data_IF_448542741519
#
_entry.id   IF_448542741519
#
_cell.length_a   1.000
_cell.length_b   1.000
_cell.length_c   1.000
_cell.angle_alpha   90.00
_cell.angle_beta   90.00
_cell.angle_gamma   90.00
#
_symmetry.space_group_name_H-M   'P 1'
#
loop_
_entity.id
_entity.type
_entity.pdbx_description
1 polymer ?
#
# COMPACT_ATOMS: atom_id res chain seq x y z
N UNK A 1 28.59 33.21 5.32
CA UNK A 1 27.25 32.02 4.98
C UNK A 1 26.60 32.25 3.58
N UNK A 2 26.72 31.25 2.78
CA UNK A 2 26.01 31.36 1.48
C UNK A 2 24.70 31.30 1.42
N UNK A 3 24.18 31.72 0.08
CA UNK A 3 22.56 31.86 -0.01
C UNK A 3 21.88 30.49 0.71
N UNK A 4 22.40 29.39 0.26
CA UNK A 4 22.14 28.34 0.49
C UNK A 4 21.98 27.59 1.76
N UNK A 5 22.87 28.28 2.32
CA UNK A 5 22.96 27.91 4.21
C UNK A 5 21.65 28.60 4.77
N UNK A 6 21.37 29.47 4.42
CA UNK A 6 20.27 31.11 4.84
C UNK A 6 19.11 30.24 4.60
N UNK A 7 18.90 29.94 3.50
CA UNK A 7 17.48 29.10 3.12
C UNK A 7 17.24 28.01 3.33
N UNK A 8 18.61 27.09 3.67
CA UNK A 8 18.08 26.14 4.89
C UNK A 8 17.56 26.07 6.27
N UNK A 9 18.57 27.30 6.94
CA UNK A 9 18.13 28.07 8.22
C UNK A 9 16.76 28.42 8.15
N UNK A 10 16.36 29.07 7.31
CA UNK A 10 15.16 29.90 7.57
C UNK A 10 13.96 28.67 7.51
N UNK A 11 14.08 27.56 6.56
CA UNK A 11 12.77 26.49 6.33
C UNK A 11 12.97 25.59 7.62
N UNK A 12 14.58 25.77 8.34
CA UNK A 12 14.71 24.56 9.37
C UNK A 12 13.77 25.64 10.65
N UNK A 13 14.23 26.71 11.30
CA UNK A 13 13.03 27.37 11.89
C UNK A 13 11.48 27.59 11.95
N UNK A 14 11.37 27.83 10.32
CA UNK A 14 9.71 27.81 9.97
C UNK A 14 8.86 26.56 10.03
N UNK A 15 9.85 25.24 9.80
CA UNK A 15 9.61 23.76 10.22
C UNK A 15 9.88 23.38 11.60
N UNK A 16 10.30 23.87 12.49
CA UNK A 16 10.94 23.63 13.87
C UNK A 16 9.32 24.42 14.64
N UNK A 17 8.91 25.80 14.26
CA UNK A 17 7.31 26.54 14.23
C UNK A 17 6.40 25.87 14.05
N UNK A 18 6.43 25.36 13.02
CA UNK A 18 5.21 24.10 12.60
C UNK A 18 4.81 22.99 13.60
N UNK A 19 6.24 22.56 13.67
CA UNK A 19 6.07 21.10 14.05
C UNK A 19 5.64 21.25 15.69
N UNK A 20 6.72 22.20 16.28
CA UNK A 20 5.96 22.71 17.58
C UNK A 20 4.31 23.37 18.00
N UNK A 21 4.10 23.83 16.84
CA UNK A 21 2.79 24.12 17.00
C UNK A 21 1.98 22.71 16.84
N UNK A 22 2.55 21.75 15.71
CA UNK A 22 1.58 20.35 15.53
C UNK A 22 1.91 19.18 16.36
N UNK A 23 3.35 19.56 17.30
CA UNK A 23 3.60 18.13 18.17
C UNK A 23 2.98 18.38 19.47
N UNK A 24 2.51 19.10 19.96
CA UNK A 24 1.52 19.13 21.06
C UNK A 24 0.42 18.63 21.47
N UNK A 25 0.77 17.37 20.32
CA UNK A 25 -0.39 16.15 20.90
C UNK A 25 -0.13 14.78 20.32
N UNK A 26 0.97 14.39 19.88
CA UNK A 26 0.92 12.60 19.72
C UNK A 26 0.93 12.05 20.87
N UNK A 27 0.58 12.60 22.19
CA UNK A 27 -0.02 11.99 23.11
C UNK A 27 -1.52 11.68 22.68
N UNK A 28 -2.58 12.21 22.53
CA UNK A 28 -3.66 12.13 22.12
C UNK A 28 -4.12 11.20 21.00
N UNK A 29 -4.14 10.15 21.47
CA UNK A 29 -4.76 9.17 19.99
C UNK A 29 -6.40 9.28 20.29
N UNK A 30 -7.01 10.18 19.21
CA UNK A 30 -7.75 10.60 18.96
C UNK A 30 -8.75 9.15 18.98
N UNK A 31 -10.23 9.21 19.62
CA UNK A 31 -10.72 7.96 19.93
C UNK A 31 -11.36 7.74 18.39
N UNK A 32 -10.85 8.40 17.01
CA UNK A 32 -11.66 8.42 15.71
C UNK A 32 -10.69 7.70 14.94
N UNK A 33 -9.46 7.37 15.93
CA UNK A 33 -8.66 6.62 14.55
C UNK A 33 -8.09 7.24 14.16
N UNK A 34 -7.66 8.63 13.97
CA UNK A 34 -7.21 9.82 13.45
C UNK A 34 -5.55 9.62 13.20
N UNK A 35 -5.11 9.28 11.40
CA UNK A 35 -3.91 8.95 11.65
C UNK A 35 -2.57 10.41 10.95
N UNK A 36 -2.11 11.24 11.93
CA UNK A 36 -1.69 12.41 11.11
C UNK A 36 -0.25 12.17 10.66
N UNK A 37 -0.32 12.83 9.22
CA UNK A 37 0.58 12.26 8.80
C UNK A 37 2.02 13.41 8.58
N UNK A 38 3.76 12.64 9.01
CA UNK A 38 4.49 13.75 9.63
C UNK A 38 5.17 14.73 7.79
N UNK A 39 5.49 16.01 8.51
CA UNK A 39 5.46 16.88 7.64
C UNK A 39 6.76 16.40 6.38
N UNK A 40 7.42 15.31 6.87
CA UNK A 40 8.61 14.86 5.73
C UNK A 40 7.74 14.18 4.78
N UNK A 41 6.42 13.56 5.17
CA UNK A 41 5.82 13.04 3.80
C UNK A 41 5.35 13.71 3.14
N UNK A 42 4.93 14.87 3.31
CA UNK A 42 3.58 15.87 2.89
C UNK A 42 4.59 16.36 2.08
N UNK A 43 5.99 16.91 2.60
CA UNK A 43 7.02 17.59 1.78
C UNK A 43 7.57 16.61 0.37
N UNK A 44 7.61 15.29 0.83
CA UNK A 44 8.34 14.02 -0.24
C UNK A 44 7.28 14.29 -1.43
N UNK A 45 5.79 14.67 -1.02
CA UNK A 45 4.49 14.81 -1.98
C UNK A 45 4.94 16.07 -2.55
N UNK A 46 4.98 17.00 -1.86
CA UNK A 46 5.05 18.64 -2.59
C UNK A 46 6.01 18.46 -3.41
N UNK A 47 7.53 17.60 -3.44
CA UNK A 47 8.60 17.78 -4.02
C UNK A 47 8.40 16.90 -5.32
N UNK A 48 7.68 16.01 -5.29
CA UNK A 48 7.03 15.44 -6.52
C UNK A 48 6.11 15.81 -7.71
N UNK A 49 5.75 17.47 -7.11
CA UNK A 49 4.83 18.43 -8.16
C UNK A 49 6.33 18.96 -8.91
N UNK A 50 5.64 19.28 -10.09
CA UNK A 50 6.49 20.21 -11.20
C UNK A 50 6.52 21.37 -10.39
N UNK A 51 7.82 21.60 -10.05
CA UNK A 51 8.73 23.00 -9.60
C UNK A 51 7.60 24.39 -10.01
N UNK A 52 7.75 24.57 -11.21
CA UNK A 52 6.63 25.65 -11.99
C UNK A 52 5.33 26.38 -11.50
N UNK A 53 4.43 24.83 -10.68
CA UNK A 53 3.01 24.93 -10.00
C UNK A 53 3.59 25.90 -9.20
N UNK A 54 4.72 25.88 -8.24
CA UNK A 54 4.55 26.86 -7.10
C UNK A 54 4.84 28.24 -7.50
N UNK A 55 5.19 28.75 -8.51
CA UNK A 55 5.00 30.33 -9.23
C UNK A 55 3.68 30.27 -9.57
N UNK A 56 2.68 29.56 -10.04
CA UNK A 56 1.59 30.24 -10.10
C UNK A 56 0.32 30.45 -9.13
N UNK A 57 0.06 31.89 -9.44
CA UNK A 57 -0.83 32.21 -8.24
C UNK A 57 -2.36 31.87 -8.15
N UNK A 58 -2.77 31.50 -9.43
CA UNK A 58 -4.26 31.19 -9.69
C UNK A 58 -4.69 29.42 -9.60
N UNK A 59 -3.36 28.74 -8.47
CA UNK A 59 -3.91 27.69 -8.48
C UNK A 59 -4.67 27.31 -7.60
N UNK A 60 -5.83 26.31 -7.46
CA UNK A 60 -6.62 25.78 -6.47
C UNK A 60 -6.18 24.30 -5.70
N UNK A 61 -5.91 24.12 -4.83
CA UNK A 61 -5.96 23.22 -4.04
C UNK A 61 -6.95 22.72 -3.48
N UNK A 62 -7.45 21.19 -3.00
CA UNK A 62 -8.20 20.67 -2.07
C UNK A 62 -7.45 19.41 -1.17
N UNK A 63 -7.51 19.88 -0.02
CA UNK A 63 -7.53 18.91 1.15
C UNK A 63 -8.82 18.35 1.60
N UNK A 64 -8.65 17.22 1.36
CA UNK A 64 -10.53 16.56 1.48
C UNK A 64 -10.59 15.74 3.03
N UNK A 65 -9.40 15.91 3.41
CA UNK A 65 -9.27 15.19 4.61
C UNK A 65 -8.47 16.12 5.58
N UNK A 66 -8.33 17.34 5.97
CA UNK A 66 -7.32 18.52 5.93
C UNK A 66 -6.94 18.13 8.13
N UNK A 67 -7.56 17.38 8.49
CA UNK A 67 -7.31 17.28 9.90
C UNK A 67 -7.04 18.97 10.32
N UNK A 68 -6.14 18.74 11.40
CA UNK A 68 -5.11 20.25 11.75
C UNK A 68 -4.74 20.88 10.70
N UNK A 69 -4.55 20.38 9.27
CA UNK A 69 -3.84 20.94 8.76
C UNK A 69 -2.84 21.30 7.64
N UNK A 70 -2.00 19.97 8.37
CA UNK A 70 -0.67 20.11 8.29
C UNK A 70 -0.63 19.55 5.83
N UNK A 71 -1.11 19.40 5.31
CA UNK A 71 -0.64 19.25 3.73
C UNK A 71 -1.17 20.88 3.80
N UNK A 72 -2.07 21.23 4.05
CA UNK A 72 -2.29 22.89 3.47
C UNK A 72 -1.32 24.14 4.32
N UNK A 73 -0.97 23.41 5.89
CA UNK A 73 0.11 24.22 6.19
C UNK A 73 1.72 24.23 5.04
N UNK A 74 1.93 22.95 4.89
CA UNK A 74 3.20 22.96 3.96
C UNK A 74 2.81 23.54 2.69
N UNK A 75 1.93 23.17 1.70
CA UNK A 75 1.22 24.13 0.54
C UNK A 75 1.92 25.62 0.75
N UNK A 76 1.12 26.18 1.66
CA UNK A 76 1.34 27.11 1.99
C UNK A 76 3.10 28.07 2.47
N UNK A 77 3.78 27.23 3.03
CA UNK A 77 5.01 27.84 2.86
C UNK A 77 5.58 27.50 1.27
N UNK A 78 5.68 27.20 1.11
CA UNK A 78 5.57 26.20 -0.96
C UNK A 78 5.45 27.45 -1.71
N UNK A 79 4.27 28.08 -1.16
CA UNK A 79 3.41 28.90 -1.98
C UNK A 79 4.16 30.30 -1.75
N UNK A 80 4.65 30.97 -0.28
CA UNK A 80 4.76 31.72 0.11
C UNK A 80 6.18 32.11 -0.24
N UNK A 81 6.88 31.00 -0.63
CA UNK A 81 8.37 30.89 -1.15
C UNK A 81 8.26 31.41 -2.82
N UNK A 82 7.40 30.55 -3.10
CA UNK A 82 6.79 30.82 -4.90
C UNK A 82 6.40 31.90 -5.54
N UNK A 83 5.60 32.27 -4.94
CA UNK A 83 4.42 34.06 -4.90
C UNK A 83 5.66 34.88 -4.62
N UNK A 84 7.15 35.21 -4.02
CA UNK A 84 7.37 36.18 -3.60
C UNK A 84 7.95 37.46 -4.75
N UNK A 85 7.65 36.66 -5.81
CA UNK A 85 8.73 37.38 -7.20
C UNK A 85 7.56 38.54 -7.44
N UNK A 86 5.92 37.27 -7.81
CA UNK A 86 4.63 38.44 -7.58
C UNK A 86 3.81 38.62 -7.25
N UNK A 87 3.86 38.68 -5.65
CA UNK A 87 3.23 39.36 -4.51
C UNK A 87 4.43 39.56 -4.11
N UNK A 88 4.65 40.78 -4.01
CA UNK A 88 6.25 41.34 -2.86
C UNK A 88 5.55 41.85 -1.80
N UNK A 89 4.87 41.73 -1.51
CA UNK A 89 4.07 42.28 0.09
C UNK A 89 3.39 40.72 0.86
N UNK A 90 4.87 40.38 2.05
CA UNK A 90 4.36 39.48 2.69
C UNK A 90 3.25 38.82 2.98
N UNK A 91 2.24 39.87 3.45
CA UNK A 91 0.38 39.51 4.02
C UNK A 91 -0.40 39.33 3.15
N UNK A 92 -0.54 40.50 1.97
CA UNK A 92 -0.80 39.92 0.93
C UNK A 92 -0.57 38.97 0.13
N UNK A 93 0.43 38.31 -0.12
CA UNK A 93 1.06 36.47 -0.53
C UNK A 93 0.31 36.23 0.34
N UNK A 94 0.35 36.00 1.60
CA UNK A 94 -0.35 34.87 2.50
C UNK A 94 -1.60 35.21 2.75
N UNK A 95 -2.37 36.24 2.40
CA UNK A 95 -3.56 36.39 2.46
C UNK A 95 -4.15 35.73 1.00
N UNK A 96 -3.67 36.11 0.12
CA UNK A 96 -3.92 35.26 -1.12
C UNK A 96 -3.50 34.10 -1.21
N UNK A 97 -2.86 33.31 -0.86
CA UNK A 97 -2.86 32.03 -0.64
C UNK A 97 -3.70 31.30 -0.14
N UNK A 98 -4.21 31.55 1.65
CA UNK A 98 -5.26 31.27 2.16
C UNK A 98 -6.67 31.43 1.71
N UNK A 99 -7.03 32.12 1.19
CA UNK A 99 -8.37 32.94 0.70
C UNK A 99 -8.58 32.34 -0.68
N UNK A 100 -7.98 32.13 -1.26
CA UNK A 100 -7.91 31.78 -2.82
C UNK A 100 -7.25 30.99 -3.45
N UNK A 101 -6.47 30.25 -2.74
CA UNK A 101 -5.92 28.98 -3.40
C UNK A 101 -5.85 27.82 -2.16
N UNK A 102 -6.21 27.55 -1.23
CA UNK A 102 -6.36 26.61 -0.64
C UNK A 102 -7.66 26.26 0.52
N UNK A 103 -8.03 24.84 -0.12
CA UNK A 103 -9.31 24.51 -0.07
C UNK A 103 -9.68 23.62 1.15
N UNK A 104 -9.97 23.28 2.18
CA UNK A 104 -10.38 22.51 3.11
C UNK A 104 -11.10 21.78 3.36
N UNK A 105 -11.77 20.11 3.73
CA UNK A 105 -12.74 19.89 3.60
C UNK A 105 -12.41 18.86 5.12
N UNK A 106 -12.99 18.83 6.33
CA UNK A 106 -12.59 18.52 7.57
C UNK A 106 -13.83 17.83 8.19
N UNK A 107 -14.39 17.01 8.62
CA UNK A 107 -15.50 16.61 9.55
C UNK A 107 -15.51 17.01 10.60
N UNK A 108 -14.48 16.57 11.84
CA UNK A 108 -14.41 16.82 13.18
C UNK A 108 -14.33 18.31 13.28
N UNK A 109 -15.11 18.59 13.99
CA UNK A 109 -15.32 20.26 14.44
C UNK A 109 -14.31 20.80 15.13
N UNK A 110 -13.60 19.72 15.89
CA UNK A 110 -12.57 20.30 17.13
C UNK A 110 -11.35 20.45 15.82
N UNK A 111 -10.68 19.45 14.79
CA UNK A 111 -9.92 19.82 13.79
C UNK A 111 -10.00 21.23 13.25
N UNK A 112 -11.44 20.87 12.64
CA UNK A 112 -11.76 22.59 12.00
C UNK A 112 -11.34 23.72 12.62
N UNK A 113 -11.69 24.00 14.45
CA UNK A 113 -11.24 24.98 14.76
C UNK A 113 -9.89 25.56 14.68
N UNK A 114 -9.04 23.90 15.13
CA UNK A 114 -7.55 23.94 15.33
C UNK A 114 -6.79 24.61 14.00
N UNK A 115 -7.47 23.59 13.02
CA UNK A 115 -6.83 24.30 11.53
C UNK A 115 -7.45 25.90 11.40
N UNK A 116 -8.79 26.03 11.96
CA UNK A 116 -8.54 27.81 11.44
C UNK A 116 -7.75 28.65 12.67
N UNK A 117 -7.24 28.05 13.39
CA UNK A 117 -6.53 29.31 14.68
C UNK A 117 -4.82 29.20 14.21
N UNK A 118 -4.50 27.64 13.14
CA UNK A 118 -3.23 27.72 12.92
C UNK A 118 -3.41 28.96 11.72
N UNK A 119 -3.87 29.09 10.79
CA UNK A 119 -4.18 29.35 9.85
C UNK A 119 -4.46 31.62 10.54
N UNK A 120 -5.16 31.63 10.88
CA UNK A 120 -5.28 32.81 11.78
C UNK A 120 -3.52 33.29 12.33
N UNK A 121 -3.08 32.55 13.17
CA UNK A 121 -1.44 32.66 13.52
C UNK A 121 -0.42 33.19 11.83
N UNK A 122 -0.72 32.50 11.25
CA UNK A 122 -0.13 32.54 9.74
C UNK A 122 -0.31 33.76 9.04
N UNK A 123 -1.60 34.44 9.20
CA UNK A 123 -2.37 35.76 8.80
C UNK A 123 -3.30 35.81 9.12
N UNK A 124 -3.23 36.77 10.57
CA UNK A 124 -4.78 37.40 11.34
C UNK A 124 -5.82 37.64 10.21
N UNK A 125 -5.50 38.35 9.25
CA UNK A 125 -6.09 38.96 8.61
C UNK A 125 -7.07 38.20 7.53
N UNK A 126 -6.63 36.68 7.11
CA UNK A 126 -6.91 36.17 6.52
C UNK A 126 -7.62 35.06 6.89
N UNK A 127 -9.09 34.85 6.00
CA UNK A 127 -10.14 33.52 6.18
C UNK A 127 -9.67 32.73 5.86
N UNK A 128 -9.46 31.46 6.30
CA UNK A 128 -9.37 30.49 5.35
C UNK A 128 -10.59 29.77 5.08
N UNK A 129 -10.14 29.11 3.60
CA UNK A 129 -11.22 28.40 3.40
C UNK A 129 -11.88 26.80 3.54
N UNK A 130 -12.28 26.51 4.69
CA UNK A 130 -12.35 25.52 5.18
C UNK A 130 -13.88 24.66 5.36
N UNK A 131 -14.58 23.94 4.94
CA UNK A 131 -16.07 23.41 4.68
C UNK A 131 -15.72 22.27 5.85
N UNK A 132 -16.97 22.74 6.69
CA UNK A 132 -16.86 21.23 8.02
C UNK A 132 -18.28 20.82 7.64
N UNK A 133 -17.61 19.85 7.47
CA UNK A 133 -18.56 18.44 6.57
C UNK A 133 -18.28 17.03 6.41
N UNK A 134 -18.98 16.31 5.74
CA UNK A 134 -18.32 14.78 5.28
C UNK A 134 -17.87 15.40 3.88
N UNK A 135 -16.53 15.31 3.57
CA UNK A 135 -16.13 14.91 1.87
C UNK A 135 -17.32 14.36 1.15
N UNK A 136 -17.74 12.77 1.33
CA UNK A 136 -17.99 11.80 0.68
C UNK A 136 -19.66 12.67 0.11
N UNK A 137 -20.46 13.07 0.92
CA UNK A 137 -21.71 13.91 0.67
C UNK A 137 -22.26 15.08 0.96
N UNK A 138 -20.66 15.69 1.42
CA UNK A 138 -21.33 17.11 1.56
C UNK A 138 -21.28 17.85 0.28
N UNK A 139 -21.62 18.76 0.17
CA UNK A 139 -22.05 19.99 -0.94
C UNK A 139 -21.24 21.35 -0.01
N UNK A 140 -20.38 21.29 -0.96
CA UNK A 140 -19.56 22.84 -0.95
C UNK A 140 -20.16 23.80 -0.69
N UNK A 141 -19.68 24.83 -0.40
CA UNK A 141 -20.06 26.39 -0.54
C UNK A 141 -20.13 26.88 -1.98
N UNK A 142 -21.02 27.38 -2.31
CA UNK A 142 -20.96 27.57 -4.31
C UNK A 142 -20.13 28.78 -4.33
N UNK A 143 -19.51 29.14 -3.31
CA UNK A 143 -17.90 30.16 -3.33
C UNK A 143 -16.88 29.62 -4.09
N UNK A 144 -16.77 28.90 -3.98
CA UNK A 144 -15.72 27.42 -4.43
C UNK A 144 -15.49 26.89 -5.17
N UNK A 145 -14.15 26.29 -6.36
CA UNK A 145 -14.02 26.63 -7.71
C UNK A 145 -14.86 25.39 -7.70
N UNK A 146 -15.70 24.96 -8.73
CA UNK A 146 -16.14 23.85 -9.46
C UNK A 146 -15.20 22.36 -9.70
N UNK A 147 -13.71 23.09 -9.92
CA UNK A 147 -12.62 21.79 -10.07
C UNK A 147 -11.45 22.20 -9.15
N UNK A 148 -10.60 21.51 -9.07
CA UNK A 148 -9.09 21.87 -8.67
C UNK A 148 -8.25 21.62 -9.36
N UNK A 149 -7.16 22.52 -9.24
CA UNK A 149 -5.80 22.01 -10.26
C UNK A 149 -4.90 21.00 -9.22
N UNK A 150 -4.92 20.67 -8.23
CA UNK A 150 -4.76 19.52 -6.97
C UNK A 150 -5.60 19.37 -6.08
N UNK A 151 -5.46 18.13 -5.69
CA UNK A 151 -6.38 17.24 -4.47
C UNK A 151 -5.26 16.70 -3.75
N UNK A 152 -5.45 16.56 -2.39
CA UNK A 152 -4.19 16.27 -1.70
C UNK A 152 -4.35 15.78 -0.56
N UNK A 153 -4.29 14.95 0.42
CA UNK A 153 -3.92 14.58 2.09
C UNK A 153 -3.97 12.99 1.96
N UNK A 154 -4.11 12.81 2.70
CA UNK A 154 -4.20 11.54 3.78
C UNK A 154 -5.13 10.97 4.17
N UNK A 155 -6.22 10.39 3.13
CA UNK A 155 -7.87 9.78 3.44
C UNK A 155 -8.14 9.00 4.11
N UNK A 156 -8.77 9.46 5.43
CA UNK A 156 -9.22 7.98 5.64
C UNK A 156 -9.52 6.84 5.04
N UNK A 157 -8.69 5.29 5.80
CA UNK A 157 -8.51 4.12 4.98
C UNK A 157 -9.90 3.31 5.70
N UNK A 158 -10.87 3.84 6.46
CA UNK A 158 -11.92 2.23 6.96
C UNK A 158 -12.58 3.26 7.60
N UNK A 159 -14.36 3.11 7.78
CA UNK A 159 -15.47 3.35 8.10
C UNK A 159 -15.09 3.10 9.48
N UNK A 160 -14.92 3.27 11.02
CA UNK A 160 -15.34 2.95 12.11
C UNK A 160 -14.39 2.51 13.21
N UNK A 161 -13.41 2.43 12.78
CA UNK A 161 -12.10 2.25 13.52
C UNK A 161 -11.64 0.82 13.37
N UNK A 162 -11.02 0.33 14.10
CA UNK A 162 -9.65 -0.71 13.68
C UNK A 162 -10.86 -2.32 14.42
N UNK A 163 -12.37 -1.91 14.85
CA UNK A 163 -12.90 -3.39 15.31
C UNK A 163 -13.95 -3.36 14.96
N UNK A 164 -14.67 -3.06 14.15
CA UNK A 164 -16.11 -3.82 13.66
C UNK A 164 -15.60 -4.73 12.12
N UNK A 165 -16.21 -5.79 12.05
CA UNK A 165 -16.32 -6.81 11.15
C UNK A 165 -16.95 -6.24 9.91
N UNK A 166 -16.81 -6.11 8.80
CA UNK A 166 -17.41 -5.45 7.57
C UNK A 166 -16.91 -3.85 7.56
N UNK A 167 -15.79 -3.37 7.75
CA UNK A 167 -15.15 -1.44 7.88
C UNK A 167 -15.44 -1.42 6.14
N UNK A 168 -16.01 -0.57 5.77
CA UNK A 168 -16.20 -0.28 4.46
C UNK A 168 -14.85 0.28 4.34
N UNK A 169 -13.82 0.26 3.00
CA UNK A 169 -13.04 0.84 2.34
C UNK A 169 -13.18 2.54 2.10
N UNK A 170 -12.81 3.30 3.02
CA UNK A 170 -13.44 4.81 2.56
C UNK A 170 -12.36 5.63 1.72
N UNK A 171 -10.74 4.75 1.40
CA UNK A 171 -9.97 5.70 0.64
C UNK A 171 -10.31 5.26 -0.94
N UNK A 172 -11.22 4.39 -1.14
CA UNK A 172 -11.48 4.39 -2.47
C UNK A 172 -12.53 5.34 -3.52
N UNK A 173 -13.71 5.32 -2.17
CA UNK A 173 -15.21 6.54 -2.51
C UNK A 173 -14.23 7.94 -2.44
N UNK A 174 -13.36 8.25 -1.68
CA UNK A 174 -12.52 9.86 -1.55
C UNK A 174 -11.68 9.65 -2.69
N UNK A 175 -10.99 8.59 -3.72
CA UNK A 175 -10.20 8.96 -4.73
C UNK A 175 -11.31 8.83 -5.97
N UNK A 176 -12.10 8.39 -5.81
CA UNK A 176 -12.91 8.57 -6.82
C UNK A 176 -14.03 9.95 -6.62
N UNK A 177 -14.18 10.40 -5.53
CA UNK A 177 -14.88 11.61 -5.55
C UNK A 177 -13.97 12.94 -6.36
N UNK A 178 -12.57 12.53 -5.43
CA UNK A 178 -11.33 13.55 -5.99
C UNK A 178 -11.24 13.75 -7.45
N UNK A 179 -11.29 12.68 -7.93
CA UNK A 179 -11.25 12.46 -8.97
C UNK A 179 -11.87 13.37 -10.34
N UNK A 180 -13.27 13.00 -9.80
CA UNK A 180 -14.58 14.19 -10.24
C UNK A 180 -14.14 15.43 -10.14
N UNK A 181 -13.78 15.79 -8.87
CA UNK A 181 -13.34 16.99 -8.40
C UNK A 181 -11.93 18.27 -9.24
N UNK A 182 -11.22 16.98 -9.83
CA UNK A 182 -9.81 17.56 -10.59
C UNK A 182 -10.01 18.52 -12.25
N UNK A 183 -9.77 19.54 -12.03
CA UNK A 183 -9.19 20.00 -13.65
C UNK A 183 -8.40 18.91 -14.35
N UNK A 184 -9.14 18.88 -16.03
CA UNK A 184 -8.23 18.12 -16.90
C UNK A 184 -6.97 18.34 -16.82
N UNK A 185 -5.53 17.19 -16.73
CA UNK A 185 -4.58 17.17 -16.29
C UNK A 185 -3.90 17.75 -14.76
N UNK A 186 -4.89 17.71 -14.10
CA UNK A 186 -5.05 18.10 -12.59
C UNK A 186 -3.95 17.22 -11.81
N UNK A 187 -3.50 17.29 -10.56
CA UNK A 187 -3.10 16.47 -9.82
C UNK A 187 -3.81 15.66 -8.71
N UNK A 188 -3.41 14.54 -8.40
CA UNK A 188 -4.14 13.77 -7.13
C UNK A 188 -3.00 13.30 -6.81
N UNK A 189 -3.11 13.44 -5.41
CA UNK A 189 -1.58 12.97 -4.20
C UNK A 189 -1.93 13.04 -2.85
N UNK A 190 -2.09 11.29 -2.15
CA UNK A 190 -2.78 10.61 -1.72
C UNK A 190 -1.36 9.64 -1.15
N UNK A 191 -1.87 9.43 0.19
CA UNK A 191 -1.38 8.63 1.44
C UNK A 191 -2.16 7.48 1.43
N UNK A 192 -2.12 6.49 1.25
CA UNK A 192 -3.38 5.17 1.08
C UNK A 192 -2.96 3.77 0.39
N UNK A 193 -3.83 3.06 1.35
CA UNK A 193 -3.74 2.22 1.05
C UNK A 193 -3.27 1.00 -0.52
N UNK A 194 -2.20 0.09 -0.91
CA UNK A 194 -1.56 -0.24 -2.50
C UNK A 194 -2.55 -0.52 -3.13
N UNK A 195 -4.34 -0.90 -3.00
CA UNK A 195 -5.31 -1.47 -3.30
C UNK A 195 -5.21 -1.56 -5.02
N UNK A 196 -4.55 0.42 -5.78
CA UNK A 196 -4.53 0.93 -6.83
C UNK A 196 -3.58 -0.44 -8.26
N UNK A 197 -2.78 -0.83 -6.82
CA UNK A 197 -1.35 -1.75 -7.54
C UNK A 197 -1.72 -2.89 -7.97
N UNK A 198 -2.98 -3.53 -7.54
CA UNK A 198 -3.19 -5.38 -8.03
C UNK A 198 -4.26 -4.67 -9.33
N UNK A 199 -4.02 -4.91 -10.66
CA UNK A 199 -4.71 -5.03 -11.87
C UNK A 199 -5.95 -5.38 -11.72
N UNK A 200 -7.16 -4.56 -12.03
CA UNK A 200 -8.79 -5.35 -11.94
C UNK A 200 -9.43 -5.01 -10.77
N UNK A 201 -8.69 -4.41 -9.48
CA UNK A 201 -9.19 -3.94 -8.50
C UNK A 201 -10.15 -2.75 -8.85
N UNK A 202 -11.21 -2.12 -7.83
CA UNK A 202 -12.17 -1.29 -8.13
C UNK A 202 -11.34 -0.31 -8.49
N UNK A 203 -9.73 0.31 -7.26
CA UNK A 203 -9.39 1.74 -7.29
C UNK A 203 -8.48 1.80 -8.70
N UNK A 204 -7.89 0.35 -9.19
CA UNK A 204 -7.18 0.08 -10.25
C UNK A 204 -7.77 0.84 -11.67
N UNK A 205 -9.01 0.40 -11.38
CA UNK A 205 -10.42 0.55 -12.85
C UNK A 205 -10.47 2.05 -12.63
N UNK A 206 -10.26 2.91 -11.12
CA UNK A 206 -10.76 4.29 -11.28
C UNK A 206 -9.88 4.90 -12.14
N UNK A 207 -8.31 4.64 -11.65
CA UNK A 207 -7.12 5.17 -12.59
C UNK A 207 -7.35 4.45 -14.07
N UNK A 208 -7.55 3.82 -14.51
CA UNK A 208 -7.57 2.81 -15.85
C UNK A 208 -8.46 4.05 -16.40
N UNK A 209 -10.23 4.31 -16.42
CA UNK A 209 -10.79 4.59 -16.65
C UNK A 209 -10.74 6.50 -17.03
N UNK A 210 -9.54 7.01 -15.94
CA UNK A 210 -9.77 8.08 -16.27
C UNK A 210 -8.35 8.39 -17.04
N UNK A 211 -7.56 7.30 -17.39
CA UNK A 211 -6.55 7.31 -18.37
C UNK A 211 -5.09 8.45 -18.30
N UNK A 212 -5.29 8.89 -17.06
CA UNK A 212 -3.93 9.56 -16.50
C UNK A 212 -2.62 8.58 -16.19
N UNK A 213 -1.77 9.29 -15.36
CA UNK A 213 -0.49 8.28 -15.27
C UNK A 213 -0.12 8.92 -14.09
N UNK A 214 0.76 7.66 -13.29
CA UNK A 214 1.54 8.42 -12.09
C UNK A 214 2.55 8.92 -11.93
N UNK A 215 2.60 10.20 -11.66
CA UNK A 215 4.22 10.89 -11.91
C UNK A 215 5.08 10.61 -10.81
N UNK A 216 4.59 10.05 -9.27
CA UNK A 216 5.63 9.36 -8.59
C UNK A 216 4.87 8.77 -7.72
N UNK A 217 5.88 7.43 -7.54
CA UNK A 217 5.10 6.42 -6.19
C UNK A 217 6.30 6.19 -5.09
N UNK A 218 6.04 6.42 -4.25
CA UNK A 218 7.00 5.56 -3.19
C UNK A 218 6.07 4.43 -2.21
N UNK A 219 6.40 3.27 -2.43
CA UNK A 219 6.02 2.35 -1.82
C UNK A 219 6.41 1.92 -0.31
N UNK A 220 5.76 2.23 0.36
CA UNK A 220 6.41 1.89 1.52
C UNK A 220 6.26 0.57 2.59
N UNK A 221 7.31 -0.37 2.72
CA UNK A 221 7.35 -1.61 3.51
C UNK A 221 6.44 -1.34 4.51
N UNK A 222 5.78 -2.82 5.05
CA UNK A 222 5.08 -2.75 6.65
C UNK A 222 5.92 -2.28 7.59
N UNK A 223 7.10 -2.19 7.40
CA UNK A 223 7.95 -1.71 8.84
C UNK A 223 7.98 -0.48 8.63
N UNK A 224 8.37 0.15 7.61
CA UNK A 224 8.15 1.38 7.18
C UNK A 224 6.49 2.33 7.69
N UNK A 225 5.89 1.43 7.14
CA UNK A 225 4.31 2.14 7.00
C UNK A 225 4.35 1.76 9.12
N UNK A 226 4.41 1.13 9.87
CA UNK A 226 4.35 0.95 11.15
C UNK A 226 5.03 2.40 11.73
N UNK A 227 6.54 2.52 11.15
CA UNK A 227 7.31 3.84 11.51
C UNK A 227 6.66 5.15 11.62
N UNK A 228 5.95 5.01 10.18
CA UNK A 228 5.44 6.74 9.92
C UNK A 228 3.89 6.58 10.25
N UNK A 229 3.26 5.49 11.05
CA UNK A 229 1.47 5.27 11.08
C UNK A 229 1.13 4.66 11.75
N UNK A 230 2.16 4.06 12.82
CA UNK A 230 1.51 2.79 13.80
C UNK A 230 0.36 1.91 13.32
N UNK A 231 0.52 1.89 12.01
CA UNK A 231 -0.61 0.69 11.96
C UNK A 231 -0.11 -0.46 11.17
N UNK A 232 -0.35 -1.89 11.02
CA UNK A 232 -0.47 -2.91 10.51
C UNK A 232 -0.81 -2.85 8.62
N UNK A 233 0.22 -3.26 7.59
CA UNK A 233 -0.35 -3.60 6.58
C UNK A 233 0.58 -2.09 5.70
N UNK A 234 0.65 -1.89 4.40
CA UNK A 234 1.07 -1.50 3.58
C UNK A 234 0.33 -0.11 2.90
N UNK A 235 1.03 1.16 3.18
CA UNK A 235 0.53 2.53 2.37
C UNK A 235 1.16 2.34 1.37
N UNK A 236 1.23 3.75 0.35
CA UNK A 236 1.87 4.27 -0.49
C UNK A 236 1.52 5.58 -0.85
N UNK A 237 2.63 6.94 -0.86
CA UNK A 237 2.59 8.00 -1.44
C UNK A 237 2.52 7.89 -2.88
N UNK A 238 1.65 8.42 -3.58
CA UNK A 238 1.41 8.60 -4.77
C UNK A 238 1.25 10.04 -4.99
N UNK A 239 1.23 10.38 -6.66
CA UNK A 239 1.26 11.51 -7.28
C UNK A 239 0.99 10.92 -8.70
N UNK A 240 -0.48 11.28 -9.25
CA UNK A 240 -0.78 10.91 -10.26
C UNK A 240 -1.64 12.20 -10.74
N UNK A 241 -1.28 12.03 -12.00
CA UNK A 241 -1.65 13.21 -13.33
C UNK A 241 -2.86 13.00 -13.88
N UNK A 242 -4.03 13.12 -13.56
CA UNK A 242 -5.56 12.77 -14.65
C UNK A 242 -5.16 13.49 -15.87
N UNK A 243 -6.15 12.17 -16.61
CA UNK A 243 -6.13 12.23 -18.35
C UNK A 243 -6.53 13.78 -18.66
N UNK A 244 -6.09 13.97 -19.82
CA UNK A 244 -6.91 15.38 -20.74
C UNK A 244 -7.59 14.68 -21.71
N UNK A 245 -8.71 15.60 -22.18
CA UNK A 245 -9.53 15.21 -23.67
C UNK A 245 -8.92 14.52 -24.72
N UNK A 246 -7.66 14.20 -24.65
CA UNK A 246 -6.61 13.78 -25.99
C UNK A 246 -6.25 12.28 -25.92
N UNK A 247 -6.61 11.51 -24.26
CA UNK A 247 -6.23 10.03 -24.13
C UNK A 247 -4.82 9.70 -24.35
N UNK A 248 -3.52 10.61 -23.76
CA UNK A 248 -2.26 10.42 -24.01
C UNK A 248 -1.28 10.39 -22.23
N UNK A 249 -1.83 9.60 -21.88
CA UNK A 249 -0.71 9.75 -20.62
C UNK A 249 0.22 8.11 -20.18
N UNK A 250 1.59 8.87 -21.50
CA UNK A 250 2.71 8.02 -21.70
C UNK A 250 3.60 8.48 -21.15
N UNK A 251 3.52 9.20 -19.49
CA UNK A 251 4.75 9.87 -19.12
C UNK A 251 5.13 8.36 -18.28
N UNK A 252 6.55 8.78 -17.90
CA UNK A 252 7.65 8.06 -16.72
C UNK A 252 7.05 8.36 -15.55
N UNK A 253 6.89 7.21 -14.72
CA UNK A 253 6.58 7.52 -13.43
C UNK A 253 7.99 7.21 -12.72
N UNK A 254 8.15 8.33 -11.75
CA UNK A 254 9.61 7.92 -11.15
C UNK A 254 8.94 7.06 -9.52
N UNK A 255 9.48 6.06 -9.44
CA UNK A 255 9.02 4.47 -8.11
C UNK A 255 10.09 5.28 -7.24
N UNK A 256 9.92 4.91 -5.72
CA UNK A 256 11.06 4.71 -4.73
C UNK A 256 9.95 3.44 -3.92
N UNK A 257 10.95 2.09 -3.93
CA UNK A 257 10.66 0.97 -4.06
C UNK A 257 10.96 0.55 -2.43
N UNK A 258 10.06 -0.27 -1.84
CA UNK A 258 10.35 -0.66 -0.38
C UNK A 258 11.88 -0.93 0.30
N UNK A 259 12.81 -0.62 -0.73
CA UNK A 259 13.99 -0.77 -0.34
C UNK A 259 14.90 1.07 -0.24
N UNK A 260 14.27 1.43 -0.98
CA UNK A 260 14.80 3.14 -0.91
C UNK A 260 15.29 3.06 -2.42
N UNK A 261 15.13 2.10 -3.54
CA UNK A 261 15.73 1.73 -4.67
C UNK A 261 14.73 2.97 -6.09
N UNK A 262 15.55 3.69 -6.45
CA UNK A 262 14.92 4.82 -7.44
C UNK A 262 14.58 3.97 -8.50
N UNK A 263 13.81 4.30 -9.58
CA UNK A 263 13.56 3.94 -10.79
C UNK A 263 12.78 4.86 -11.77
N UNK A 264 12.79 5.23 -13.06
CA UNK A 264 11.85 5.95 -13.49
C UNK A 264 11.55 4.79 -14.73
N UNK A 265 10.46 4.78 -14.95
CA UNK A 265 9.32 3.55 -15.78
C UNK A 265 8.27 4.20 -16.19
N UNK A 266 7.38 3.38 -17.38
CA UNK A 266 6.19 3.26 -17.67
C UNK A 266 5.87 2.23 -17.26
N UNK A 267 4.66 2.64 -16.32
CA UNK A 267 3.66 1.84 -15.88
C UNK A 267 2.47 1.38 -16.29
N UNK A 268 2.28 0.24 -16.67
CA UNK A 268 1.16 -0.21 -17.27
C UNK A 268 -0.06 -0.31 -16.00
N UNK A 269 -1.18 -0.04 -15.64
CA UNK A 269 -2.26 -0.61 -14.95
C UNK A 269 -2.77 -1.83 -15.27
N UNK A 270 -2.66 -2.60 -16.93
CA UNK A 270 -3.08 -3.62 -16.77
C UNK A 270 -2.08 -5.04 -15.96
N UNK A 271 -0.94 -4.55 -15.55
CA UNK A 271 -0.79 -5.66 -14.80
C UNK A 271 -0.63 -4.67 -13.34
N UNK A 272 0.23 -5.53 -12.22
CA UNK A 272 0.55 -5.72 -11.20
C UNK A 272 2.03 -4.53 -11.10
N UNK A 273 1.88 -3.53 -10.08
CA UNK A 273 2.63 -2.88 -9.54
C UNK A 273 3.66 -3.13 -8.03
N UNK A 274 4.91 -4.33 -8.53
CA UNK A 274 5.51 -5.10 -7.67
C UNK A 274 6.12 -3.95 -6.21
N UNK A 275 6.48 -4.46 -5.49
CA UNK A 275 6.87 -3.84 -3.81
C UNK A 275 8.14 -3.09 -4.37
N UNK A 276 8.90 -4.00 -5.42
CA UNK A 276 10.38 -3.92 -5.56
C UNK A 276 11.04 -4.81 -6.42
N UNK A 277 11.76 -4.69 -7.26
CA UNK A 277 12.42 -5.08 -8.72
C UNK A 277 12.07 -5.03 -9.55
N UNK A 278 11.20 -3.60 -9.65
CA UNK A 278 10.41 -3.15 -10.88
C UNK A 278 10.47 -3.27 -12.71
N UNK A 279 12.34 -3.25 -12.79
CA UNK A 279 12.93 -3.28 -13.73
C UNK A 279 12.64 -5.03 -14.26
N UNK A 280 13.11 -6.14 -13.30
CA UNK A 280 12.78 -7.43 -13.50
C UNK A 280 11.54 -7.89 -13.11
N UNK A 281 10.59 -7.03 -12.91
CA UNK A 281 8.80 -7.39 -13.77
C UNK A 281 8.66 -7.01 -14.68
N UNK A 282 9.36 -5.91 -15.62
CA UNK A 282 8.70 -5.63 -17.07
C UNK A 282 9.40 -6.29 -17.59
N UNK A 283 10.77 -6.85 -17.36
CA UNK A 283 10.98 -8.22 -18.06
C UNK A 283 10.16 -9.68 -18.04
N UNK A 284 9.60 -9.90 -16.55
CA UNK A 284 8.41 -10.97 -16.53
C UNK A 284 6.70 -10.92 -17.36
N UNK A 285 6.79 -9.71 -17.28
CA UNK A 285 5.64 -9.42 -18.02
C UNK A 285 5.63 -9.14 -19.80
N UNK A 286 6.60 -8.55 -19.52
CA UNK A 286 7.06 -8.89 -21.67
C UNK A 286 7.12 -9.94 -22.22
N UNK A 287 7.54 -10.96 -21.64
CA UNK A 287 7.34 -12.37 -21.60
C UNK A 287 6.04 -13.23 -21.74
N UNK A 288 5.56 -12.51 -20.62
CA UNK A 288 4.10 -13.42 -20.47
C UNK A 288 3.17 -12.68 -21.44
N UNK A 289 3.22 -11.38 -22.01
CA UNK A 289 2.33 -10.85 -23.49
C UNK A 289 2.97 -11.83 -24.93
N UNK A 290 3.71 -11.85 -24.68
CA UNK A 290 4.77 -12.45 -25.86
C UNK A 290 4.07 -13.73 -26.03
N UNK A 291 3.81 -14.65 -25.24
CA UNK A 291 3.55 -16.75 -25.17
C UNK A 291 1.80 -16.37 -24.69
N UNK A 292 1.04 -15.53 -24.70
CA UNK A 292 0.24 -15.78 -23.82
C UNK A 292 -0.35 -16.40 -22.89
N UNK A 293 -1.12 -15.91 -22.28
CA UNK A 293 -2.17 -16.65 -20.57
C UNK A 293 -2.32 -17.97 -21.20
N UNK A 294 -1.23 -18.94 -20.50
CA UNK A 294 -1.48 -19.99 -21.10
C UNK A 294 -2.77 -20.89 -20.08
N UNK A 295 -3.71 -20.96 -21.10
CA UNK A 295 -4.66 -21.88 -20.97
C UNK A 295 -4.46 -23.01 -19.92
N UNK A 296 -4.85 -23.05 -18.36
CA UNK A 296 -5.22 -24.17 -18.00
C UNK A 296 -4.42 -24.82 -16.80
N UNK A 297 -3.67 -24.17 -15.75
CA UNK A 297 -3.36 -24.33 -15.23
C UNK A 297 -4.05 -23.97 -13.28
N UNK A 298 -5.39 -24.01 -13.84
CA UNK A 298 -6.35 -24.02 -12.29
C UNK A 298 -6.00 -24.80 -11.22
N UNK A 299 -4.63 -25.32 -10.75
CA UNK A 299 -4.62 -26.51 -10.01
C UNK A 299 -4.35 -26.08 -8.55
N UNK A 300 -4.95 -24.66 -8.15
CA UNK A 300 -4.89 -24.48 -6.86
C UNK A 300 -6.10 -24.51 -6.25
N UNK A 301 -6.37 -25.79 -5.03
CA UNK A 301 -7.15 -26.01 -3.97
C UNK A 301 -6.65 -24.92 -3.22
N UNK A 302 -7.88 -24.16 -3.14
CA UNK A 302 -7.73 -23.24 -1.57
C UNK A 302 -8.56 -24.48 -0.61
N UNK A 303 -8.22 -24.68 -0.12
CA UNK A 303 -8.70 -25.36 0.89
C UNK A 303 -10.10 -25.10 2.31
N UNK A 304 -11.14 -24.67 2.36
CA UNK A 304 -11.34 -24.04 2.73
C UNK A 304 -11.90 -24.70 4.38
N UNK A 305 -11.56 -25.88 4.73
CA UNK A 305 -11.84 -26.92 5.54
C UNK A 305 -10.88 -26.08 6.73
N UNK A 306 -11.46 -25.87 8.27
CA UNK A 306 -11.45 -25.69 9.33
C UNK A 306 -11.01 -26.82 9.93
N UNK A 307 -10.12 -26.50 10.39
CA UNK A 307 -9.51 -28.17 11.68
C UNK A 307 -10.66 -28.87 12.66
N UNK A 308 -11.20 -27.81 12.99
CA UNK A 308 -12.70 -28.76 13.60
C UNK A 308 -13.58 -28.97 13.28
N UNK A 309 -13.76 -29.23 11.26
CA UNK A 309 -14.29 -29.68 11.01
C UNK A 309 -14.17 -31.37 10.57
N UNK A 310 -13.00 -31.87 11.13
CA UNK A 310 -12.53 -33.41 11.14
C UNK A 310 -12.34 -33.37 12.48
N UNK A 311 -12.66 -32.33 13.91
CA UNK A 311 -12.33 -32.73 15.15
C UNK A 311 -11.07 -33.28 15.15
N UNK A 312 -10.78 -32.34 16.63
CA UNK A 312 -9.63 -32.43 17.44
C UNK A 312 -9.27 -33.61 18.37
N UNK A 313 -7.86 -33.92 18.34
CA UNK A 313 -7.37 -34.86 19.50
C UNK A 313 -7.18 -36.50 18.42
N UNK A 314 -6.88 -36.74 17.33
CA UNK A 314 -6.81 -37.69 16.45
C UNK A 314 -5.44 -38.44 16.22
N UNK A 315 -5.69 -39.11 14.94
CA UNK A 315 -4.30 -39.94 14.84
C UNK A 315 -3.92 -39.04 13.20
N UNK A 316 -4.87 -38.57 12.21
CA UNK A 316 -4.61 -38.34 11.07
C UNK A 316 -4.09 -36.41 10.81
N UNK A 317 -2.57 -36.60 10.27
CA UNK A 317 -2.33 -35.13 10.32
C UNK A 317 -2.54 -34.43 9.47
N UNK A 318 -2.83 -32.92 9.70
CA UNK A 318 -2.91 -32.23 8.98
C UNK A 318 -2.34 -30.50 9.21
N UNK A 319 -1.71 -30.49 7.88
CA UNK A 319 -0.60 -29.52 7.44
C UNK A 319 -1.47 -28.01 8.17
N UNK A 320 -1.06 -27.04 8.59
CA UNK A 320 -1.31 -26.21 9.28
C UNK A 320 -0.89 -24.36 8.75
N UNK A 321 0.77 -24.88 8.84
CA UNK A 321 1.65 -23.51 8.35
C UNK A 321 2.95 -24.37 8.57
N UNK A 322 3.83 -23.72 7.49
CA UNK A 322 5.11 -24.49 8.17
C UNK A 322 5.97 -22.93 8.21
N UNK A 323 6.90 -23.18 9.14
CA UNK A 323 7.92 -22.34 10.03
C UNK A 323 9.52 -22.71 9.84
N UNK A 324 10.43 -21.70 10.18
CA UNK A 324 11.47 -21.89 10.28
C UNK A 324 11.92 -23.28 11.15
N UNK A 325 11.67 -23.19 11.96
CA UNK A 325 11.56 -24.11 12.58
C UNK A 325 10.74 -25.74 12.35
N UNK A 326 9.99 -25.70 11.79
CA UNK A 326 9.28 -26.98 11.19
C UNK A 326 7.34 -26.97 10.56
N UNK A 327 6.87 -28.15 10.42
CA UNK A 327 5.85 -27.86 9.71
C UNK A 327 4.41 -27.57 11.17
N UNK A 328 3.49 -26.54 11.24
CA UNK A 328 2.67 -26.76 12.15
C UNK A 328 1.58 -27.35 12.11
N UNK A 329 1.15 -28.83 12.82
CA UNK A 329 0.14 -29.80 12.66
C UNK A 329 -0.96 -29.91 13.59
N UNK A 330 -2.02 -30.01 12.89
CA UNK A 330 -3.30 -30.20 13.78
C UNK A 330 -3.29 -31.97 14.09
N UNK A 331 -3.69 -32.88 14.99
CA UNK A 331 -4.35 -34.51 15.06
C UNK A 331 -5.66 -34.15 14.92
N UNK A 332 -5.81 -34.78 14.05
CA UNK A 332 -7.42 -34.93 13.06
C UNK A 332 -7.93 -35.99 13.76
N UNK A 333 -9.10 -36.24 14.28
CA UNK A 333 -10.01 -37.52 13.94
C UNK A 333 -10.43 -38.31 13.21
N UNK A 334 -10.85 -37.13 11.87
CA UNK A 334 -11.27 -37.54 10.70
C UNK A 334 -10.33 -37.61 9.72
N UNK A 335 -9.88 -38.26 8.80
CA UNK A 335 -8.83 -38.51 7.80
C UNK A 335 -9.21 -37.13 6.80
N UNK A 336 -8.31 -36.15 6.18
CA UNK A 336 -8.67 -35.53 5.41
C UNK A 336 -8.70 -36.11 3.73
N UNK A 337 -9.20 -35.57 3.06
CA UNK A 337 -9.26 -36.20 1.46
C UNK A 337 -8.23 -36.11 1.33
N UNK A 338 -7.11 -35.19 1.19
CA UNK A 338 -5.91 -34.96 0.34
C UNK A 338 -5.31 -35.97 0.84
N UNK A 339 -4.96 -36.81 2.18
CA UNK A 339 -4.16 -37.76 2.48
C UNK A 339 -4.20 -39.02 1.75
N UNK A 340 -2.72 -39.47 1.27
CA UNK A 340 -2.60 -40.31 0.31
C UNK A 340 -2.36 -39.76 -1.04
N UNK A 341 -2.32 -38.40 -1.09
CA UNK A 341 -2.24 -37.52 -2.54
C UNK A 341 -0.81 -36.71 -2.44
N UNK A 342 -0.56 -37.24 -3.49
CA UNK A 342 1.42 -36.41 -3.58
C UNK A 342 0.66 -34.63 -4.14
N UNK A 343 1.36 -34.01 -3.52
CA UNK A 343 0.77 -32.59 -3.54
C UNK A 343 2.08 -31.76 -3.16
N UNK A 344 2.18 -30.36 -3.53
CA UNK A 344 3.31 -28.92 -3.38
C UNK A 344 2.44 -28.52 -2.33
N UNK A 345 2.60 -28.31 -0.98
CA UNK A 345 1.88 -27.06 -0.48
C UNK A 345 3.07 -25.78 -0.13
N UNK A 346 2.36 -25.20 -0.43
CA UNK A 346 2.94 -23.65 -0.04
C UNK A 346 1.69 -22.49 0.97
N UNK A 347 2.62 -21.76 1.80
CA UNK A 347 1.89 -21.06 2.76
C UNK A 347 1.39 -20.41 2.21
N UNK A 348 0.09 -19.98 2.46
CA UNK A 348 -0.91 -18.90 2.41
C UNK A 348 -0.74 -17.49 3.39
N UNK A 349 -0.42 -17.91 4.03
CA UNK A 349 0.54 -16.25 5.00
C UNK A 349 2.11 -16.74 5.16
N UNK A 350 2.22 -15.46 5.54
CA UNK A 350 4.23 -15.22 5.85
C UNK A 350 4.48 -15.43 4.85
N UNK A 351 6.20 -16.28 5.84
CA UNK A 351 7.06 -16.64 4.98
C UNK A 351 6.47 -17.24 3.72
N UNK A 352 6.87 -17.43 2.42
CA UNK A 352 6.24 -18.42 1.25
C UNK A 352 6.72 -19.83 0.97
N UNK A 353 6.81 -20.46 2.40
CA UNK A 353 7.34 -21.71 2.62
C UNK A 353 6.62 -23.08 1.31
N UNK A 354 7.80 -23.69 0.62
CA UNK A 354 7.64 -24.48 -0.29
C UNK A 354 7.39 -26.02 -0.08
N UNK A 355 6.24 -26.56 0.40
CA UNK A 355 6.76 -28.09 0.99
C UNK A 355 6.25 -29.44 -0.14
N UNK A 356 7.03 -30.48 -0.46
CA UNK A 356 6.40 -31.31 -1.63
C UNK A 356 6.46 -32.31 -0.56
N UNK A 357 4.87 -32.71 -0.12
CA UNK A 357 4.04 -33.58 0.17
C UNK A 357 4.11 -35.12 -0.72
N UNK A 358 5.29 -35.89 -0.83
CA UNK A 358 5.38 -36.81 -1.96
C UNK A 358 4.77 -37.87 -1.93
N UNK A 359 4.67 -38.36 -0.57
CA UNK A 359 3.97 -39.30 0.03
C UNK A 359 2.64 -39.36 0.35
N UNK A 360 1.88 -37.98 0.00
CA UNK A 360 0.51 -37.58 0.36
C UNK A 360 0.64 -37.78 2.35
N UNK A 361 1.49 -37.35 3.13
CA UNK A 361 1.20 -37.71 4.59
C UNK A 361 0.27 -36.92 5.47
N UNK A 362 -0.03 -35.51 4.97
CA UNK A 362 -0.93 -34.78 5.37
C UNK A 362 -1.94 -34.61 4.85
N UNK A 363 -3.03 -34.19 5.19
CA UNK A 363 -3.94 -33.15 5.09
C UNK A 363 -3.80 -31.72 5.35
N UNK A 364 -4.86 -30.83 4.48
CA UNK A 364 -4.48 -29.47 4.45
C UNK A 364 -5.54 -29.00 5.28
N UNK A 365 -4.96 -27.63 6.07
CA UNK A 365 -6.29 -27.01 6.32
C UNK A 365 -6.56 -25.69 5.71
N UNK A 366 -6.97 -24.40 6.32
CA UNK A 366 -7.62 -23.64 5.55
C UNK A 366 -6.51 -22.53 5.05
N UNK A 367 -5.57 -22.64 5.81
CA UNK A 367 -4.46 -21.37 5.42
C UNK A 367 -3.80 -21.87 4.13
N UNK A 368 -3.25 -23.47 4.32
CA UNK A 368 -2.09 -23.54 2.84
C UNK A 368 -2.47 -23.93 1.51
N UNK A 369 -1.74 -23.00 0.72
CA UNK A 369 -2.70 -23.40 -0.89
C UNK A 369 -1.86 -24.50 -1.22
N UNK A 370 -2.31 -25.67 -2.02
CA UNK A 370 -2.16 -27.01 -2.57
C UNK A 370 -2.29 -26.87 -4.28
N UNK A 371 -1.30 -27.82 -4.51
CA UNK A 371 -1.16 -28.04 -6.21
C UNK A 371 -1.23 -29.59 -5.95
N UNK A 372 -2.24 -30.48 -6.45
CA UNK A 372 -2.43 -31.51 -6.52
C UNK A 372 -1.07 -32.11 -7.70
N UNK A 373 -0.51 -33.51 -7.12
CA UNK A 373 0.11 -33.90 -8.22
C UNK A 373 0.88 -33.20 -9.10
N UNK A 374 1.56 -32.31 -8.51
CA UNK A 374 2.60 -31.39 -9.39
C UNK A 374 3.77 -32.12 -9.72
N UNK A 375 4.02 -31.64 -11.21
CA UNK A 375 5.23 -32.11 -12.34
C UNK A 375 6.44 -31.98 -11.69
N UNK A 376 7.60 -32.65 -11.65
CA UNK A 376 8.55 -32.49 -11.28
C UNK A 376 9.54 -31.23 -11.35
N UNK A 377 8.94 -30.73 -12.75
CA UNK A 377 9.33 -29.29 -13.18
C UNK A 377 8.64 -28.37 -12.17
N UNK A 378 7.60 -28.35 -12.14
CA UNK A 378 6.26 -27.42 -11.30
C UNK A 378 7.11 -27.25 -9.39
N UNK A 379 7.10 -28.43 -9.17
CA UNK A 379 8.04 -28.37 -7.85
C UNK A 379 9.51 -27.72 -7.83
N UNK A 380 9.93 -27.84 -8.20
CA UNK A 380 11.40 -27.43 -8.61
C UNK A 380 11.31 -25.62 -9.57
N UNK A 381 9.91 -25.53 -10.12
CA UNK A 381 10.39 -23.90 -10.05
C UNK A 381 9.10 -23.24 -8.72
N UNK A 382 8.64 -23.59 -8.27
CA UNK A 382 8.42 -22.89 -6.98
C UNK A 382 9.18 -23.04 -5.88
N UNK A 383 9.43 -24.42 -5.55
CA UNK A 383 10.82 -24.40 -4.92
C UNK A 383 12.49 -22.94 -5.09
N UNK A 384 12.68 -22.73 -5.97
CA UNK A 384 13.13 -21.67 -6.72
C UNK A 384 13.12 -20.08 -6.16
N UNK A 385 14.60 -19.88 -6.10
CA UNK A 385 14.45 -18.30 -5.55
C UNK A 385 13.54 -17.13 -6.27
N UNK A 386 13.57 -17.43 -7.49
CA UNK A 386 12.81 -16.69 -8.47
C UNK A 386 11.44 -16.45 -8.17
N UNK A 387 10.72 -17.29 -7.81
CA UNK A 387 9.16 -17.75 -7.20
C UNK A 387 9.35 -16.70 -6.10
N UNK A 388 10.15 -17.18 -5.01
CA UNK A 388 9.97 -15.96 -3.67
C UNK A 388 9.79 -14.62 -3.81
N UNK A 389 10.66 -14.34 -5.05
CA UNK A 389 11.05 -12.75 -5.43
C UNK A 389 9.75 -12.14 -6.05
N UNK A 390 9.23 -13.22 -6.62
CA UNK A 390 7.37 -13.08 -7.18
C UNK A 390 6.60 -12.98 -6.25
N UNK A 391 6.99 -13.64 -4.83
CA UNK A 391 5.69 -14.07 -4.03
C UNK A 391 5.81 -12.73 -3.10
N UNK A 392 6.54 -12.60 -3.01
CA UNK A 392 7.63 -11.24 -2.38
C UNK A 392 6.56 -10.06 -3.03
N UNK A 393 7.44 -9.85 -3.85
CA UNK A 393 7.11 -8.69 -4.81
C UNK A 393 6.03 -8.19 -4.75
N UNK A 394 4.66 -9.35 -5.29
CA UNK A 394 3.51 -8.53 -5.64
C UNK A 394 2.39 -9.33 -4.45
N UNK A 395 2.95 -9.13 -3.15
CA UNK A 395 2.47 -9.23 -2.07
C UNK A 395 1.82 -7.69 -1.57
N UNK A 396 0.42 -7.46 -1.71
CA UNK A 396 0.10 -6.16 -0.87
C UNK A 396 -0.49 -6.06 0.70
N UNK A 397 -0.55 -7.55 0.77
CA UNK A 397 -1.21 -8.01 2.19
C UNK A 397 -0.37 -8.95 2.57
N UNK A 398 -0.60 -9.59 4.12
CA UNK A 398 0.04 -10.84 4.95
C UNK A 398 -0.51 -11.79 4.44
N UNK A 399 -1.07 -12.06 3.03
CA UNK A 399 -1.73 -13.38 2.13
C UNK A 399 -0.79 -13.59 1.49
N UNK A 400 -0.64 -14.21 0.73
CA UNK A 400 0.03 -14.87 -0.30
C UNK A 400 -0.53 -15.69 -1.28
N UNK A 401 -1.41 -15.04 -2.14
CA UNK A 401 -2.47 -15.08 -3.24
C UNK A 401 -1.86 -15.29 -4.53
N UNK A 402 -1.61 -17.00 -3.98
CA UNK A 402 -0.72 -17.71 -5.04
C UNK A 402 -1.50 -17.87 -6.35
N UNK A 403 -3.09 -18.43 -6.40
CA UNK A 403 -3.89 -18.12 -7.89
C UNK A 403 -3.80 -16.48 -8.77
N UNK A 404 -3.60 -15.78 -8.04
CA UNK A 404 -3.42 -14.56 -8.39
C UNK A 404 -1.62 -13.79 -8.69
N UNK A 405 -0.82 -14.52 -8.48
CA UNK A 405 0.54 -14.68 -8.54
C UNK A 405 0.92 -15.72 -9.44
N UNK A 406 -0.15 -16.65 -9.95
CA UNK A 406 0.01 -17.42 -11.26
C UNK A 406 -0.91 -17.17 -12.60
N UNK A 407 -2.03 -16.31 -11.95
CA UNK A 407 -2.46 -15.66 -13.12
C UNK A 407 -1.53 -14.51 -13.50
N UNK A 408 -0.79 -13.78 -12.42
CA UNK A 408 0.07 -12.77 -13.38
C UNK A 408 1.19 -13.08 -14.32
N UNK A 409 1.80 -14.17 -13.45
CA UNK A 409 3.25 -14.84 -14.30
C UNK A 409 3.04 -16.33 -13.58
N UNK A 410 2.74 -17.21 -15.40
CA UNK A 410 2.12 -18.28 -15.66
C UNK A 410 3.34 -19.13 -15.64
N UNK A 411 3.57 -20.47 -14.76
CA UNK A 411 4.71 -21.06 -14.49
C UNK A 411 5.37 -21.09 -15.40
N UNK A 412 4.90 -22.00 -17.05
CA UNK A 412 5.25 -21.88 -18.31
C UNK A 412 6.70 -20.81 -18.47
N UNK A 413 5.85 -19.72 -17.74
CA UNK A 413 6.86 -18.47 -18.29
C UNK A 413 7.79 -18.20 -17.33
N UNK A 414 7.62 -18.64 -16.13
CA UNK A 414 8.97 -18.74 -15.31
C UNK A 414 10.67 -19.49 -15.79
N UNK A 415 10.33 -20.57 -16.40
CA UNK A 415 11.64 -21.21 -17.17
C UNK A 415 12.26 -19.91 -18.04
N UNK A 416 11.01 -19.75 -19.04
CA UNK A 416 11.91 -18.57 -20.19
C UNK A 416 12.33 -17.43 -19.38
N UNK A 417 11.70 -16.84 -18.30
CA UNK A 417 12.23 -15.50 -17.36
C UNK A 417 13.53 -15.98 -16.60
N UNK A 418 14.01 -17.01 -15.96
CA UNK A 418 14.92 -17.70 -16.01
C UNK A 418 16.11 -17.62 -16.73
N UNK A 419 15.83 -18.30 -17.75
CA UNK A 419 17.03 -18.16 -18.72
C UNK A 419 17.28 -16.69 -19.44
N UNK A 420 16.61 -16.07 -19.09
CA UNK A 420 16.60 -14.45 -19.67
C UNK A 420 17.08 -13.69 -18.52
N UNK A 421 17.16 -13.89 -17.69
CA UNK A 421 17.96 -13.21 -16.45
C UNK A 421 19.26 -13.21 -16.65
N UNK A 422 19.57 -12.04 -16.03
CA UNK A 422 21.24 -12.19 -16.57
C UNK A 422 21.73 -12.75 -15.57
N UNK A 423 23.35 -13.25 -15.21
CA UNK A 423 23.82 -13.47 -14.21
C UNK A 423 24.20 -12.78 -12.57
N UNK A 424 24.02 -11.47 -12.95
CA UNK A 424 23.60 -10.26 -11.95
C UNK A 424 22.64 -10.18 -11.63
N UNK A 425 21.56 -10.06 -11.88
CA UNK A 425 19.97 -10.31 -12.02
C UNK A 425 19.65 -11.48 -10.91
N UNK A 426 20.15 -13.11 -11.33
CA UNK A 426 20.07 -13.89 -10.60
C UNK A 426 20.67 -14.29 -9.28
N UNK A 427 22.22 -13.81 -9.47
CA UNK A 427 22.92 -13.70 -8.06
C UNK A 427 22.32 -12.75 -7.00
N UNK A 428 21.25 -11.27 -7.32
CA UNK A 428 21.09 -10.72 -6.66
C UNK A 428 19.63 -11.12 -6.08
N UNK A 429 18.59 -11.97 -6.65
CA UNK A 429 17.60 -12.84 -6.49
C UNK A 429 17.87 -13.68 -5.72
N UNK A 430 18.92 -14.37 -5.75
CA UNK A 430 19.09 -15.72 -4.82
C UNK A 430 19.76 -15.30 -3.19
N UNK A 431 20.43 -14.35 -3.44
CA UNK A 431 21.14 -13.12 -2.18
C UNK A 431 19.76 -12.72 -1.78
N UNK A 432 19.23 -12.03 -1.94
CA UNK A 432 18.22 -11.71 -1.15
C UNK A 432 17.05 -11.95 -0.84
N UNK A 433 16.61 -13.28 -1.93
CA UNK A 433 15.11 -14.12 -1.70
C UNK A 433 15.64 -15.46 -1.92
N UNK A 434 16.66 -15.98 -0.96
CA UNK A 434 17.14 -17.20 -0.32
C UNK A 434 15.45 -18.23 -0.36
N UNK A 435 15.97 -20.08 -0.92
CA UNK A 435 14.98 -20.19 -1.07
C UNK A 435 14.49 -20.57 0.86
N UNK A 436 13.38 -20.38 1.71
CA UNK A 436 13.23 -20.55 3.25
C UNK A 436 13.30 -22.12 3.01
N UNK A 437 13.81 -22.99 3.63
CA UNK A 437 14.00 -23.85 4.32
C UNK A 437 13.38 -24.02 5.52
N UNK A 438 12.25 -24.92 5.82
CA UNK A 438 11.71 -25.28 6.87
C UNK A 438 12.37 -26.58 7.51
N UNK A 439 12.51 -26.78 8.58
CA UNK A 439 12.79 -28.01 9.38
C UNK A 439 12.02 -29.18 9.44
N UNK A 440 12.26 -30.20 9.13
CA UNK A 440 11.78 -31.64 8.60
C UNK A 440 10.50 -31.92 10.15
N UNK A 441 10.59 -31.01 11.03
CA UNK A 441 10.16 -31.39 12.00
C UNK A 441 8.73 -31.19 12.09
N UNK A 442 8.06 -32.51 12.70
CA UNK A 442 6.48 -32.06 12.87
C UNK A 442 6.31 -30.92 14.24
N UNK A 443 5.70 -29.60 14.36
CA UNK A 443 5.39 -29.17 15.28
C UNK A 443 3.82 -29.25 15.54
N UNK A 444 2.95 -29.83 17.08
CA UNK A 444 2.60 -30.14 17.21
C UNK A 444 1.48 -29.14 17.63
N UNK A 445 0.17 -28.52 16.85
CA UNK A 445 -0.61 -27.18 17.54
C UNK A 445 -1.26 -28.04 18.41
N UNK A 446 -1.58 -27.53 19.52
CA UNK A 446 -2.82 -27.72 20.52
C UNK A 446 -4.47 -27.36 19.80
N UNK A 447 -5.20 -28.33 19.97
CA UNK A 447 -6.75 -28.14 19.82
C UNK A 447 -7.12 -27.17 20.89
N UNK A 448 -7.38 -26.22 20.78
CA UNK A 448 -8.02 -25.47 21.83
C UNK A 448 -9.61 -25.43 22.05
N UNK A 449 -9.91 -26.05 22.79
CA UNK A 449 -11.67 -26.26 23.16
C UNK A 449 -12.13 -25.21 24.55
N UNK A 450 -12.28 -24.57 23.32
CA UNK A 450 -13.32 -22.80 24.48
C UNK A 450 -13.48 -21.60 23.77
N UNK A 451 -15.08 -21.79 24.01
CA UNK A 451 -15.45 -20.23 23.81
C UNK A 451 -14.76 -19.57 22.67
N UNK A 452 -15.93 -19.93 21.14
CA UNK A 452 -15.49 -19.67 20.41
C UNK A 452 -15.17 -18.04 19.15
N UNK A 453 -14.96 -17.17 19.92
CA UNK A 453 -15.38 -15.72 19.67
C UNK A 453 -13.86 -14.93 20.05
N UNK A 454 -13.69 -15.05 21.35
CA UNK A 454 -12.19 -14.10 21.58
C UNK A 454 -10.93 -14.19 21.29
N UNK A 455 -10.91 -16.16 21.52
CA UNK A 455 -9.82 -16.86 21.56
C UNK A 455 -9.24 -16.67 20.48
N UNK A 456 -10.28 -17.20 19.60
CA UNK A 456 -10.09 -17.42 17.80
C UNK A 456 -9.50 -15.97 17.20
N UNK A 457 -9.77 -14.67 17.89
CA UNK A 457 -9.04 -13.41 17.09
C UNK A 457 -7.48 -13.32 17.69
N UNK A 458 -7.40 -13.98 18.99
CA UNK A 458 -5.65 -13.58 19.62
C UNK A 458 -5.18 -14.29 19.16
N UNK A 459 -5.32 -15.69 18.74
CA UNK A 459 -4.43 -16.94 18.21
C UNK A 459 -4.13 -16.30 17.25
N UNK A 460 -4.90 -16.10 16.12
CA UNK A 460 -5.05 -15.30 14.48
C UNK A 460 -4.01 -14.47 14.93
N UNK A 461 -4.31 -13.43 15.66
CA UNK A 461 -3.18 -12.05 15.20
C UNK A 461 -2.22 -12.60 15.67
N UNK A 462 -1.61 -13.33 16.57
CA UNK A 462 -0.25 -13.61 17.00
C UNK A 462 0.25 -14.81 15.93
N UNK A 463 -0.22 -15.75 15.29
CA UNK A 463 0.46 -16.54 14.53
C UNK A 463 0.49 -15.46 13.03
N UNK A 464 -0.02 -14.66 12.41
CA UNK A 464 -0.07 -13.28 11.77
C UNK A 464 1.14 -12.46 12.31
N UNK A 465 1.24 -11.93 13.26
CA UNK A 465 2.10 -11.21 13.47
C UNK A 465 3.99 -12.63 13.81
N UNK A 466 3.70 -12.98 14.32
CA UNK A 466 4.78 -14.41 13.85
C UNK A 466 5.28 -14.58 12.89
N UNK A 467 4.19 -14.81 11.66
CA UNK A 467 4.58 -15.09 10.41
C UNK A 467 5.12 -14.20 9.61
N UNK A 468 5.06 -12.48 10.38
CA UNK A 468 5.35 -11.43 9.67
C UNK A 468 6.15 -11.09 10.25
N UNK A 469 6.54 -11.24 11.47
CA UNK A 469 8.09 -11.04 11.98
C UNK A 469 9.40 -12.35 11.82
N UNK A 470 8.79 -13.34 11.37
CA UNK A 470 9.82 -14.35 10.83
C UNK A 470 10.15 -14.10 9.23
N UNK A 471 8.97 -13.11 8.73
CA UNK A 471 9.12 -12.79 6.73
C UNK A 471 10.27 -11.75 7.30
N UNK A 472 9.87 -10.52 8.15
CA UNK A 472 10.85 -9.82 8.14
C UNK A 472 12.41 -9.78 8.43
N UNK A 473 12.75 -11.15 8.97
CA UNK A 473 14.23 -11.48 9.94
C UNK A 473 14.60 -12.13 8.58
N UNK A 474 13.89 -12.74 7.68
CA UNK A 474 14.51 -13.20 6.72
C UNK A 474 14.98 -12.42 5.76
N UNK A 475 14.73 -11.19 5.34
CA UNK A 475 14.82 -10.24 4.71
C UNK A 475 16.15 -9.40 5.13
#
# INVERSE_FOLDING_TARGET
>A
MTRKTRKKETKTLVYQELTALLEHRSDEKSEHGEVFTPLELVEEMCDAFPSSLWKQKDRVWLDPSAGIGHFSAVLFFRYMTGLSPLIRDSVQRAKHIIEKMLYMVEINPDNVRRCRDLFKRLCPSATPQIYQGDFLTGSFPPSWPSAFDAVVGNPPYNLGGTKRVGSKRTHIPFTERALTLLSPRGFLGFICPPSYRQAGTPMNLLFQRDGGHFVYLHLFGAKETYQWFHIQGRVDLFLYQTGGKSGGGGGKTTVVDEYGVRSSVSLSLDRHIPNFGLPIFQKLYSLVEKHGHAEGHRTTVMTTVHADTFGCRGKHPLLHLMVEKGRRIYKTRKAHPLIGVPKLVINGLGVPYVFYDKKGMYGVSQTPIVILRPSSETVELLQSSLFIFIAWGLRLTGNNNLPYLLDAVPLTSLRTVMARLTTSEKAWIAKHFPVPVSEENDLMVPCVTGSRTQTRKKGRKAEEAEAEAEAEAAL
#
